data_IF_302310758307
#
_entry.id   IF_302310758307
#
_cell.length_a   1.000
_cell.length_b   1.000
_cell.length_c   1.000
_cell.angle_alpha   90.00
_cell.angle_beta   90.00
_cell.angle_gamma   90.00
#
_symmetry.space_group_name_H-M   'P 1'
#
loop_
_entity.id
_entity.type
_entity.pdbx_description
1 polymer ?
#
# COMPACT_ATOMS: atom_id res chain seq x y z
N UNK A 1 -19.13 -22.44 -17.10
CA UNK A 1 -18.96 -20.87 -16.58
C UNK A 1 -17.22 -20.91 -16.53
N UNK A 2 -16.75 -19.76 -17.55
CA UNK A 2 -16.09 -19.64 -18.14
C UNK A 2 -14.99 -19.26 -17.69
N UNK A 3 -12.73 -19.58 -17.54
CA UNK A 3 -11.84 -18.82 -17.15
C UNK A 3 -11.91 -17.02 -17.16
N UNK A 4 -12.41 -16.64 -18.56
CA UNK A 4 -12.66 -15.62 -19.01
C UNK A 4 -12.39 -14.33 -17.99
N UNK A 5 -13.26 -14.61 -17.37
CA UNK A 5 -13.74 -13.01 -15.87
C UNK A 5 -12.78 -13.31 -14.92
N UNK A 6 -12.16 -13.87 -14.71
CA UNK A 6 -10.75 -14.20 -13.55
C UNK A 6 -9.55 -13.10 -14.25
N UNK A 7 -9.30 -13.83 -15.24
CA UNK A 7 -8.48 -13.23 -16.57
C UNK A 7 -8.53 -11.97 -16.60
N UNK A 8 -9.76 -11.11 -17.14
CA UNK A 8 -10.19 -9.71 -17.04
C UNK A 8 -9.82 -9.06 -15.67
N UNK A 9 -10.24 -9.63 -14.82
CA UNK A 9 -10.04 -8.87 -13.23
C UNK A 9 -8.36 -8.48 -13.12
N UNK A 10 -7.60 -9.82 -13.16
CA UNK A 10 -6.41 -9.60 -12.63
C UNK A 10 -5.53 -8.84 -13.80
N UNK A 11 -5.86 -8.64 -15.04
CA UNK A 11 -5.07 -7.50 -15.83
C UNK A 11 -5.82 -5.93 -15.73
N UNK A 12 -7.03 -6.01 -15.08
CA UNK A 12 -7.15 -5.02 -14.25
C UNK A 12 -6.64 -3.89 -13.55
N UNK A 13 -6.52 -5.37 -12.18
CA UNK A 13 -5.81 -5.31 -11.22
C UNK A 13 -4.56 -4.85 -11.24
N UNK A 14 -3.77 -5.55 -12.29
CA UNK A 14 -2.42 -4.85 -12.66
C UNK A 14 -2.52 -3.44 -13.20
N UNK A 15 -3.08 -3.19 -14.17
CA UNK A 15 -3.24 -1.67 -14.27
C UNK A 15 -3.28 -0.68 -13.65
N UNK A 16 -4.29 -0.93 -12.89
CA UNK A 16 -4.99 0.12 -11.74
C UNK A 16 -3.56 0.32 -10.53
N UNK A 17 -2.83 -1.01 -10.72
CA UNK A 17 -1.40 -0.97 -9.87
C UNK A 17 -0.56 -0.36 -10.44
N UNK A 18 -0.37 -0.50 -11.76
CA UNK A 18 0.83 0.42 -12.45
C UNK A 18 0.43 1.81 -12.34
N UNK A 19 -0.70 2.24 -12.66
CA UNK A 19 -1.19 3.80 -12.54
C UNK A 19 -1.05 4.47 -11.23
N UNK A 20 -1.31 3.84 -10.28
CA UNK A 20 -0.85 3.54 -9.08
C UNK A 20 0.73 4.11 -8.79
N UNK A 21 1.44 3.02 -8.99
CA UNK A 21 2.68 3.09 -9.11
C UNK A 21 3.53 4.55 -9.79
N UNK A 22 3.43 4.37 -10.86
CA UNK A 22 3.83 5.58 -11.63
C UNK A 22 3.36 7.56 -11.14
N UNK A 23 2.29 7.17 -10.69
CA UNK A 23 1.54 8.22 -9.52
C UNK A 23 2.61 8.39 -8.51
N UNK A 24 3.27 7.47 -7.59
CA UNK A 24 3.79 7.49 -6.47
C UNK A 24 5.47 7.91 -6.95
N UNK A 25 5.76 7.14 -7.47
CA UNK A 25 6.92 7.40 -8.24
C UNK A 25 6.93 9.07 -8.58
N UNK A 26 6.48 9.36 -8.83
CA UNK A 26 6.06 10.73 -9.81
C UNK A 26 5.97 11.72 -8.09
N UNK A 27 5.36 11.65 -7.21
CA UNK A 27 5.35 12.37 -6.15
C UNK A 27 6.32 12.15 -4.81
N UNK A 28 6.89 10.70 -4.86
CA UNK A 28 8.27 10.45 -4.05
C UNK A 28 9.30 10.21 -4.39
N UNK A 29 10.55 10.71 -4.10
CA UNK A 29 11.69 10.71 -4.61
C UNK A 29 12.08 8.85 -4.40
N UNK A 30 13.11 8.86 -4.84
CA UNK A 30 14.31 6.74 -4.36
C UNK A 30 14.60 6.86 -2.92
N UNK A 31 14.64 7.93 -2.07
CA UNK A 31 15.18 7.89 -0.62
C UNK A 31 14.08 7.86 -0.18
N UNK A 32 12.72 8.34 -0.69
CA UNK A 32 11.73 7.98 0.31
C UNK A 32 10.59 6.84 -0.06
N UNK A 33 10.79 6.56 -1.67
CA UNK A 33 9.66 5.10 -1.80
C UNK A 33 10.66 4.04 -2.33
N UNK A 34 10.68 3.55 -1.87
CA UNK A 34 11.16 1.98 -2.02
C UNK A 34 10.13 0.80 -2.88
N UNK A 35 10.78 0.35 -3.93
CA UNK A 35 9.30 -0.92 -4.34
C UNK A 35 10.35 -2.16 -4.79
N UNK A 36 9.44 -2.93 -4.21
CA UNK A 36 9.65 -4.05 -4.20
C UNK A 36 9.19 -5.00 -5.12
N UNK A 37 9.78 -5.68 -6.16
CA UNK A 37 9.41 -6.68 -7.05
C UNK A 37 9.89 -8.29 -6.58
N UNK A 38 9.37 -9.64 -6.81
CA UNK A 38 9.44 -10.44 -6.59
C UNK A 38 10.27 -10.98 -7.51
N UNK A 39 11.81 -11.39 -6.70
CA UNK A 39 12.72 -12.34 -7.24
C UNK A 39 12.00 -13.81 -8.33
N UNK A 40 11.45 -14.22 -8.44
CA UNK A 40 10.48 -14.82 -8.97
C UNK A 40 10.14 -14.66 -10.32
N UNK A 41 11.44 -14.67 -11.58
CA UNK A 41 11.22 -14.80 -12.89
C UNK A 41 9.31 -15.20 -13.37
N UNK A 42 8.88 -16.15 -12.43
CA UNK A 42 7.44 -16.92 -12.92
C UNK A 42 6.37 -15.35 -12.44
N UNK A 43 6.98 -14.94 -11.76
CA UNK A 43 5.96 -13.72 -11.10
C UNK A 43 6.88 -11.71 -11.46
N UNK A 44 7.56 -11.75 -12.33
CA UNK A 44 8.57 -10.90 -12.79
C UNK A 44 6.92 -9.88 -13.58
N UNK A 45 7.47 -8.98 -12.54
CA UNK A 45 6.31 -7.86 -12.91
C UNK A 45 5.02 -7.11 -12.03
N UNK A 46 4.96 -8.41 -11.13
CA UNK A 46 4.43 -7.67 -9.89
C UNK A 46 4.53 -7.65 -8.88
N UNK A 47 4.64 -6.18 -8.06
CA UNK A 47 5.02 -5.84 -7.25
C UNK A 47 4.39 -5.78 -5.50
N UNK A 48 5.19 -6.54 -5.23
CA UNK A 48 4.45 -6.99 -3.52
C UNK A 48 4.46 -6.28 -2.49
N UNK A 49 5.81 -5.17 -2.59
CA UNK A 49 5.81 -4.58 -1.35
C UNK A 49 6.39 -3.18 -1.74
N UNK A 50 5.86 -2.67 -0.88
CA UNK A 50 6.28 -0.78 -0.84
C UNK A 50 6.73 -0.31 0.49
N UNK A 51 7.67 0.26 0.24
CA UNK A 51 8.42 1.12 1.57
C UNK A 51 8.10 2.36 1.57
N UNK A 52 7.73 3.04 2.54
CA UNK A 52 7.77 4.86 2.67
C UNK A 52 8.46 5.21 3.78
N UNK A 53 9.03 5.85 3.39
CA UNK A 53 10.17 6.82 4.30
C UNK A 53 9.92 7.86 4.82
N UNK A 54 8.79 8.64 5.43
CA UNK A 54 8.18 9.63 6.04
C UNK A 54 9.07 10.49 7.30
N UNK A 55 8.46 11.96 7.48
CA UNK A 55 9.05 12.07 8.08
C UNK A 55 8.18 14.01 8.37
N UNK A 56 7.17 13.54 9.11
CA UNK A 56 6.27 14.49 9.34
C UNK A 56 5.82 15.08 11.08
N UNK A 57 7.52 15.29 11.31
CA UNK A 57 7.98 15.49 12.55
C UNK A 57 7.82 14.50 13.32
N UNK A 58 8.01 13.28 12.92
CA UNK A 58 8.13 11.84 13.54
C UNK A 58 9.05 10.99 12.55
N UNK A 59 9.65 10.36 12.61
CA UNK A 59 10.28 9.77 11.63
C UNK A 59 9.87 8.10 12.30
N UNK A 60 9.37 7.72 10.73
CA UNK A 60 8.74 6.47 10.56
C UNK A 60 7.98 5.81 8.90
N UNK A 61 7.83 4.75 8.98
CA UNK A 61 7.87 3.98 8.01
C UNK A 61 6.91 2.88 7.50
N UNK A 62 5.72 3.14 6.48
CA UNK A 62 5.12 2.56 6.25
C UNK A 62 5.24 1.41 5.70
N UNK A 63 5.09 0.32 5.46
CA UNK A 63 5.37 -0.90 5.18
C UNK A 63 3.92 -1.25 4.56
N UNK A 64 3.86 -1.64 2.70
CA UNK A 64 2.35 -1.76 2.32
C UNK A 64 2.81 -3.40 1.84
N UNK A 65 2.04 -4.11 1.81
CA UNK A 65 2.20 -5.51 1.18
C UNK A 65 0.71 -5.58 0.17
N UNK A 66 1.23 -5.97 -1.26
CA UNK A 66 0.18 -5.94 -1.87
C UNK A 66 -0.09 -7.25 -2.99
N UNK A 67 -1.31 -7.62 -2.89
CA UNK A 67 -1.34 -9.46 -3.53
C UNK A 67 -1.85 -8.70 -4.78
N UNK A 68 -1.47 -9.65 -6.10
CA UNK A 68 -2.35 -9.50 -7.34
C UNK A 68 -3.88 -9.46 -7.68
N UNK A 69 -4.23 -9.65 -6.04
CA UNK A 69 -5.76 -9.48 -6.33
C UNK A 69 -6.21 -7.77 -5.75
N UNK A 70 -5.34 -7.29 -5.55
CA UNK A 70 -5.27 -5.39 -5.44
C UNK A 70 -5.30 -4.60 -6.43
N UNK A 71 -6.14 -3.54 -6.86
CA UNK A 71 -7.63 -3.55 -5.87
C UNK A 71 -8.59 -3.55 -5.68
N UNK A 72 -8.99 -4.95 -6.46
CA UNK A 72 -10.31 -5.09 -6.91
C UNK A 72 -11.32 -5.94 -5.80
N UNK A 73 -10.09 -7.10 -5.67
CA UNK A 73 -10.66 -8.18 -4.88
C UNK A 73 -9.98 -8.15 -2.97
N UNK A 74 -9.21 -7.68 -3.16
CA UNK A 74 -8.18 -7.81 -1.76
C UNK A 74 -7.53 -6.06 -1.15
N UNK A 75 -7.72 -5.39 -0.42
CA UNK A 75 -7.05 -4.27 -0.21
C UNK A 75 -5.57 -4.78 0.25
N UNK A 76 -4.42 -3.41 0.31
CA UNK A 76 -3.59 -3.83 0.69
C UNK A 76 -3.40 -4.31 2.13
N UNK A 77 -2.54 -5.34 2.77
CA UNK A 77 -1.82 -5.10 3.98
C UNK A 77 -1.20 -4.04 4.42
N UNK A 78 -0.85 -3.18 5.78
CA UNK A 78 -0.19 -2.03 5.87
C UNK A 78 0.02 -1.82 7.56
N UNK A 79 1.61 -1.62 7.65
CA UNK A 79 1.79 -1.50 9.01
C UNK A 79 2.67 -0.54 8.96
N UNK A 80 2.80 0.16 10.10
CA UNK A 80 3.60 1.25 10.22
C UNK A 80 4.66 0.92 11.27
N UNK A 81 5.79 1.63 11.40
CA UNK A 81 6.80 1.20 11.91
C UNK A 81 7.65 2.61 12.44
N UNK A 82 7.77 2.82 14.03
CA UNK A 82 8.34 3.92 14.21
C UNK A 82 8.76 3.62 16.17
N UNK A 83 9.76 4.05 16.53
CA UNK A 83 10.34 4.06 17.68
C UNK A 83 10.07 5.00 18.77
N UNK A 84 9.22 5.92 18.12
CA UNK A 84 8.71 7.50 18.43
C UNK A 84 7.59 7.61 19.06
N UNK A 85 6.74 6.51 18.80
CA UNK A 85 5.03 6.23 18.87
C UNK A 85 5.03 5.20 19.30
N UNK A 86 3.44 4.78 19.64
CA UNK A 86 2.38 3.55 20.20
C UNK A 86 2.11 2.95 18.98
N UNK A 87 3.13 1.95 17.85
CA UNK A 87 3.07 1.40 16.94
C UNK A 87 1.59 0.39 16.91
N UNK A 88 1.50 -0.75 17.84
CA UNK A 88 0.40 -1.40 18.36
C UNK A 88 -1.12 -0.82 17.77
N UNK A 89 -0.88 0.51 18.92
CA UNK A 89 -2.50 1.44 18.43
C UNK A 89 -2.90 1.70 17.43
N UNK A 90 -1.79 2.42 16.81
CA UNK A 90 -2.15 3.03 15.10
C UNK A 90 -2.44 2.16 14.34
N UNK A 91 -1.47 0.96 14.55
CA UNK A 91 -1.72 -0.38 13.67
C UNK A 91 -3.16 -0.96 13.44
N UNK A 92 -3.64 -0.92 14.91
CA UNK A 92 -5.03 -1.32 15.17
C UNK A 92 -5.87 -0.46 14.26
N UNK A 93 -6.12 0.95 14.61
CA UNK A 93 -6.49 1.69 14.06
C UNK A 93 -6.65 2.08 12.30
N UNK A 94 -5.08 1.69 11.72
CA UNK A 94 -4.97 1.40 10.17
C UNK A 94 -5.66 0.34 10.01
N UNK A 95 -5.71 -0.44 10.76
CA UNK A 95 -6.16 -1.60 9.95
C UNK A 95 -7.94 -1.27 10.17
N UNK A 96 -8.31 -1.28 10.91
CA UNK A 96 -9.93 -0.47 11.11
C UNK A 96 -10.15 0.29 10.02
N UNK A 97 -9.34 1.35 9.77
CA UNK A 97 -9.75 2.35 8.61
C UNK A 97 -9.32 1.85 7.16
N UNK A 98 -8.82 0.78 6.95
CA UNK A 98 -8.31 0.05 6.24
C UNK A 98 -9.60 -0.51 5.36
N UNK A 99 -10.33 -1.66 6.40
CA UNK A 99 -11.44 -2.38 6.17
C UNK A 99 -12.53 -1.69 5.68
N UNK A 100 -12.58 -0.45 6.26
CA UNK A 100 -13.81 0.51 5.63
C UNK A 100 -13.95 1.00 4.84
N UNK A 101 -12.47 1.25 3.59
CA UNK A 101 -12.92 1.73 2.58
C UNK A 101 -13.14 0.70 1.73
N UNK A 102 -13.37 1.24 0.41
CA UNK A 102 -14.07 0.72 -0.69
C UNK A 102 -13.47 -0.07 -1.34
N UNK A 103 -13.29 -1.45 -1.81
CA UNK A 103 -13.16 -2.22 -2.87
C UNK A 103 -13.09 -1.53 -4.23
N UNK A 104 -12.18 -1.84 -5.31
CA UNK A 104 -12.26 -1.59 -6.71
C UNK A 104 -11.58 -0.20 -6.96
N UNK A 105 -10.58 0.47 -6.37
CA UNK A 105 -9.91 1.47 -6.56
C UNK A 105 -8.52 1.52 -5.71
N UNK A 106 -7.37 2.30 -5.95
CA UNK A 106 -6.06 2.33 -5.31
C UNK A 106 -6.61 2.79 -4.52
N UNK A 107 -5.76 2.18 -3.29
CA UNK A 107 -5.82 3.33 -1.54
C UNK A 107 -4.26 3.66 -0.89
N UNK A 108 -3.30 3.63 -1.84
CA UNK A 108 -2.33 3.34 -0.77
C UNK A 108 -2.26 5.47 -0.98
N UNK A 109 -2.54 6.53 -1.34
CA UNK A 109 -2.07 7.59 -1.30
C UNK A 109 -3.41 7.57 0.02
N UNK A 110 -4.61 7.38 0.25
CA UNK A 110 -5.46 7.81 1.20
C UNK A 110 -4.88 7.09 2.56
N UNK A 111 -4.11 5.96 2.38
CA UNK A 111 -3.59 5.27 3.25
C UNK A 111 -2.68 6.24 4.30
N UNK A 112 -1.65 6.76 3.23
CA UNK A 112 -0.61 7.63 3.59
C UNK A 112 -0.69 8.70 4.16
N UNK A 113 -2.25 9.42 3.47
CA UNK A 113 -2.72 10.49 4.16
C UNK A 113 -3.29 10.18 5.41
N UNK A 114 -3.91 9.32 5.34
CA UNK A 114 -4.85 9.31 6.54
C UNK A 114 -3.54 8.75 7.89
N UNK A 115 -2.72 8.29 7.42
CA UNK A 115 -1.30 8.00 8.63
C UNK A 115 -0.79 9.06 8.78
N UNK A 116 -0.38 10.00 8.12
CA UNK A 116 0.03 11.10 8.20
C UNK A 116 -1.00 12.54 9.30
N UNK A 117 -1.97 12.32 8.64
CA UNK A 117 -2.90 12.81 9.90
C UNK A 117 -3.17 12.58 11.06
N UNK A 118 -2.90 11.12 11.14
CA UNK A 118 -3.30 10.39 12.78
C UNK A 118 -2.11 10.71 13.62
N UNK A 119 -0.80 10.30 12.48
CA UNK A 119 0.29 9.60 13.63
C UNK A 119 1.09 10.50 15.01
N UNK A 120 0.52 12.04 14.78
CA UNK A 120 0.79 12.98 15.77
C UNK A 120 -0.40 12.28 17.27
N UNK A 121 -0.95 11.73 17.08
CA UNK A 121 -1.88 11.30 18.25
C UNK A 121 -1.51 10.28 18.84
N UNK A 122 -0.18 9.20 18.71
CA UNK A 122 -0.17 8.47 18.98
C UNK A 122 1.60 8.29 19.72
N UNK A 123 2.10 9.51 19.77
CA UNK A 123 3.21 10.26 20.64
C UNK A 123 2.96 9.51 22.32
#
# INVERSE_FOLDING_TARGET
MGPKKMDDRSEACKRLLLDELCLLKAMYKKEELEVNEPQNPAENGQVTQLIFRQNDGIDYEVIIHLSSEYPIVLKPSVFVRSSLINCDLLNRELRYFIDQETLGIPLILIIIQWISDNINRFK
#
